data_IF_611360639207
#
_entry.id   IF_611360639207
#
_cell.length_a   1.000
_cell.length_b   1.000
_cell.length_c   1.000
_cell.angle_alpha   90.00
_cell.angle_beta   90.00
_cell.angle_gamma   90.00
#
_symmetry.space_group_name_H-M   'P 1'
#
loop_
_entity.id
_entity.type
_entity.pdbx_description
1 polymer ?
#
# COMPACT_ATOMS: atom_id res chain seq x y z
N UNK A 1 7.30 8.70 -7.81
CA UNK A 1 5.47 8.91 -8.04
C UNK A 1 5.48 7.53 -8.56
N UNK A 2 3.97 6.74 -8.01
CA UNK A 2 3.68 5.53 -8.64
C UNK A 2 3.25 5.97 -10.02
N UNK A 3 3.67 5.45 -11.21
CA UNK A 3 3.48 5.54 -12.45
C UNK A 3 2.72 4.86 -13.05
N UNK A 4 1.28 5.26 -12.92
CA UNK A 4 -0.02 5.04 -13.85
C UNK A 4 0.62 4.61 -15.05
N UNK A 5 1.07 4.75 -15.89
CA UNK A 5 1.11 4.51 -17.27
C UNK A 5 1.61 2.84 -17.28
N UNK A 6 2.65 2.94 -16.36
CA UNK A 6 2.91 0.89 -16.29
C UNK A 6 2.13 0.06 -15.78
N UNK A 7 1.08 0.49 -14.71
CA UNK A 7 -0.03 -0.28 -14.61
C UNK A 7 -0.86 -0.78 -15.60
N UNK A 8 -0.90 0.71 -16.30
CA UNK A 8 -1.78 0.00 -17.62
C UNK A 8 -1.31 -0.81 -18.19
N UNK A 9 -0.41 -0.52 -19.40
CA UNK A 9 0.52 -1.26 -19.94
C UNK A 9 0.98 -2.99 -19.15
N UNK A 10 0.98 -2.60 -17.65
CA UNK A 10 1.21 -3.81 -17.47
C UNK A 10 -0.37 -4.88 -17.53
N UNK A 11 -1.80 -4.17 -16.82
CA UNK A 11 -2.56 -5.09 -17.39
C UNK A 11 -2.84 -5.46 -18.58
N UNK A 12 -2.50 -4.52 -19.97
CA UNK A 12 -2.33 -5.07 -21.49
C UNK A 12 -1.78 -6.11 -22.08
N UNK A 13 -0.45 -6.25 -20.76
CA UNK A 13 0.48 -6.85 -21.44
C UNK A 13 0.51 -8.14 -20.64
N UNK A 14 -0.37 -8.65 -19.85
CA UNK A 14 -0.56 -9.73 -18.94
C UNK A 14 -2.27 -9.99 -20.17
N UNK A 15 -2.89 -9.15 -20.48
CA UNK A 15 -4.03 -9.78 -21.14
C UNK A 15 -5.17 -10.68 -20.47
N UNK A 16 -5.27 -11.86 -20.78
CA UNK A 16 -6.20 -12.58 -20.06
C UNK A 16 -5.60 -13.93 -19.21
N UNK A 17 -3.97 -13.47 -18.58
CA UNK A 17 -4.15 -14.80 -18.24
C UNK A 17 -4.31 -14.36 -16.56
N UNK A 18 -5.20 -15.50 -16.31
CA UNK A 18 -5.67 -15.31 -14.83
C UNK A 18 -4.96 -15.56 -13.26
N UNK A 19 -3.61 -16.17 -13.58
CA UNK A 19 -2.48 -15.92 -12.51
C UNK A 19 -2.33 -14.52 -12.79
N UNK A 20 -1.45 -14.39 -13.41
CA UNK A 20 -1.35 -13.49 -13.54
C UNK A 20 -2.07 -11.66 -13.17
N UNK A 21 -3.15 -11.70 -13.33
CA UNK A 21 -4.15 -11.25 -13.10
C UNK A 21 -4.36 -11.03 -11.71
N UNK A 22 -4.82 -12.43 -10.86
CA UNK A 22 -4.80 -12.34 -9.71
C UNK A 22 -3.81 -11.77 -8.77
N UNK A 23 -2.45 -12.21 -9.48
CA UNK A 23 -1.08 -11.35 -8.83
C UNK A 23 -1.10 -10.14 -9.09
N UNK A 24 -1.02 -9.45 -9.81
CA UNK A 24 -1.99 -7.78 -9.92
C UNK A 24 -2.59 -7.60 -8.96
N UNK A 25 -4.02 -7.91 -8.83
CA UNK A 25 -5.08 -7.49 -8.00
C UNK A 25 -4.29 -7.62 -6.78
N UNK A 26 -3.42 -9.16 -6.27
CA UNK A 26 -2.90 -8.86 -4.67
C UNK A 26 -1.65 -7.88 -4.52
N UNK A 27 -1.14 -7.48 -5.45
CA UNK A 27 0.15 -6.53 -5.68
C UNK A 27 -0.82 -4.96 -5.33
N UNK A 28 -1.71 -4.63 -6.23
CA UNK A 28 -2.51 -3.39 -6.53
C UNK A 28 -3.51 -3.46 -4.64
N UNK A 29 -3.85 -4.30 -4.17
CA UNK A 29 -4.82 -4.48 -3.18
C UNK A 29 -3.76 -4.15 -2.17
N UNK A 30 -2.58 -4.35 -1.72
CA UNK A 30 -2.40 -4.05 -0.60
C UNK A 30 -1.77 -2.67 -0.53
N UNK A 31 -2.02 -1.75 -1.63
CA UNK A 31 -1.97 -0.19 -1.34
C UNK A 31 -3.07 0.09 -0.77
N UNK A 32 -4.36 -0.46 -0.71
CA UNK A 32 -5.41 -0.24 -0.02
C UNK A 32 -5.43 -0.34 1.58
N UNK A 33 -4.67 -2.09 1.39
CA UNK A 33 -4.67 -2.55 2.69
C UNK A 33 -3.74 -1.64 3.82
N UNK A 34 -2.86 -1.36 3.24
CA UNK A 34 -1.70 0.09 4.08
C UNK A 34 -2.32 1.12 4.31
N UNK A 35 -3.00 1.82 3.43
CA UNK A 35 -4.07 2.71 3.53
C UNK A 35 -4.79 2.70 4.41
N UNK A 36 -5.89 1.73 4.51
CA UNK A 36 -6.72 1.29 5.34
C UNK A 36 -6.26 1.20 7.02
N UNK A 37 -4.76 0.55 7.08
CA UNK A 37 -4.23 0.06 8.31
C UNK A 37 -4.03 1.73 9.00
N UNK A 38 -3.52 2.39 8.25
CA UNK A 38 -2.90 3.79 9.11
C UNK A 38 -4.07 4.74 9.04
N UNK A 39 -5.19 4.29 8.20
CA UNK A 39 -6.54 5.30 8.29
C UNK A 39 -7.33 4.76 9.85
N UNK A 40 -7.46 3.38 10.00
CA UNK A 40 -8.22 2.89 10.83
C UNK A 40 -7.13 3.02 12.78
N UNK A 41 -5.34 3.21 12.05
CA UNK A 41 -5.23 3.40 13.65
C UNK A 41 -5.04 5.22 14.00
N UNK A 42 -4.82 5.87 12.89
CA UNK A 42 -5.17 6.74 13.48
C UNK A 42 -6.36 7.53 13.95
N UNK A 43 -7.84 7.23 13.41
CA UNK A 43 -8.72 7.39 14.23
C UNK A 43 -9.41 6.91 14.95
N UNK A 44 -8.68 5.60 15.75
CA UNK A 44 -9.05 5.27 16.61
C UNK A 44 -8.08 5.78 17.62
N UNK A 45 -7.08 6.36 17.50
CA UNK A 45 -6.15 7.50 18.63
C UNK A 45 -6.81 8.25 18.69
N UNK A 46 -7.58 9.41 17.69
CA UNK A 46 -8.22 10.72 17.50
C UNK A 46 -9.31 10.66 18.31
N UNK A 47 -10.33 9.17 18.07
CA UNK A 47 -11.79 9.13 18.73
C UNK A 47 -11.61 8.79 20.58
N UNK A 48 -10.66 7.82 20.35
CA UNK A 48 -10.45 7.76 21.76
C UNK A 48 -9.37 7.55 22.85
N UNK A 49 -8.24 8.31 22.21
CA UNK A 49 -7.07 9.06 22.45
C UNK A 49 -7.30 10.44 23.98
N UNK A 50 -8.42 11.20 23.28
CA UNK A 50 -8.64 11.93 24.48
C UNK A 50 -9.72 11.93 25.86
N UNK A 51 -10.10 10.94 26.06
CA UNK A 51 -10.72 10.59 26.94
C UNK A 51 -11.08 8.94 27.22
N UNK A 52 -9.46 8.77 27.74
CA UNK A 52 -9.07 7.07 28.07
C UNK A 52 -9.49 7.08 29.50
N UNK A 53 -11.08 6.37 29.44
CA UNK A 53 -11.28 5.88 30.66
C UNK A 53 -10.77 4.66 30.92
N UNK A 54 -10.15 3.68 29.92
CA UNK A 54 -9.85 2.12 29.73
C UNK A 54 -8.35 2.19 29.53
N UNK A 55 -7.22 2.50 30.37
CA UNK A 55 -5.86 3.03 29.50
C UNK A 55 -5.28 1.54 28.91
N UNK A 56 -5.89 0.60 29.64
CA UNK A 56 -5.07 -0.50 29.07
C UNK A 56 -6.20 -1.27 27.94
N UNK A 57 -7.46 -1.57 27.50
CA UNK A 57 -7.89 -1.51 26.21
C UNK A 57 -7.25 -0.62 25.43
N UNK A 58 -7.50 0.69 25.25
CA UNK A 58 -6.96 1.47 24.51
C UNK A 58 -5.21 1.13 23.73
N UNK A 59 -4.26 0.83 24.91
CA UNK A 59 -2.94 0.21 24.52
C UNK A 59 -2.96 -0.71 23.81
N UNK A 60 -3.78 -1.72 24.07
CA UNK A 60 -3.59 -3.34 23.56
C UNK A 60 -4.39 -2.75 22.33
N UNK A 61 -5.52 -2.15 22.41
CA UNK A 61 -5.91 -1.91 20.49
C UNK A 61 -5.04 -0.93 19.65
N UNK A 62 -3.95 -0.09 20.17
CA UNK A 62 -3.35 1.04 19.59
C UNK A 62 -2.43 -0.11 19.42
N UNK A 63 -1.76 -1.03 19.49
CA UNK A 63 -0.17 -1.84 19.85
C UNK A 63 -0.98 -2.95 18.88
N UNK A 64 -2.16 -3.57 18.82
CA UNK A 64 -2.71 -4.16 17.35
C UNK A 64 -2.61 -4.10 16.37
N UNK A 65 -3.25 -2.49 16.50
CA UNK A 65 -3.89 -1.57 15.02
C UNK A 65 -2.13 -1.26 14.40
N UNK A 66 -1.73 -0.66 15.22
CA UNK A 66 0.30 -0.19 14.84
C UNK A 66 0.91 -1.42 14.09
N UNK A 67 0.84 -2.94 15.15
CA UNK A 67 1.02 -4.32 14.61
C UNK A 67 -0.08 -4.34 13.16
N UNK A 68 -0.75 -4.41 12.60
CA UNK A 68 -1.41 -4.89 11.52
C UNK A 68 -1.12 -3.47 10.64
N UNK A 69 -0.55 -2.28 11.34
CA UNK A 69 -0.16 -1.12 9.93
C UNK A 69 1.07 -1.98 9.33
N UNK A 70 1.93 -2.35 10.03
CA UNK A 70 3.36 -2.53 10.23
C UNK A 70 3.22 -4.03 9.05
N UNK A 71 2.34 -5.28 9.16
CA UNK A 71 2.38 -6.33 8.72
C UNK A 71 1.82 -5.89 7.16
N UNK A 72 0.65 -4.69 7.08
CA UNK A 72 0.25 -4.06 5.58
C UNK A 72 1.64 -3.41 5.11
N UNK A 73 2.45 -2.64 6.21
CA UNK A 73 3.33 -2.12 5.00
C UNK A 73 3.93 -2.90 4.35
N UNK A 74 4.99 -4.06 5.46
CA UNK A 74 5.71 -5.07 4.61
C UNK A 74 5.33 -5.66 3.84
N UNK A 75 4.04 -6.02 3.32
CA UNK A 75 3.42 -6.54 2.34
C UNK A 75 3.24 -5.79 1.26
N UNK A 76 3.19 -4.54 1.00
CA UNK A 76 2.90 -3.46 0.84
C UNK A 76 4.20 -3.36 -0.44
N UNK A 77 5.46 -3.00 0.69
CA UNK A 77 6.62 -2.91 0.49
C UNK A 77 7.11 -4.14 -0.76
N UNK A 78 6.95 -5.85 -0.23
CA UNK A 78 6.99 -6.87 -0.95
C UNK A 78 6.48 -7.21 -2.55
N UNK A 79 5.36 -6.52 -2.29
CA UNK A 79 4.50 -6.32 -3.48
C UNK A 79 5.06 -5.50 -4.35
N UNK A 80 5.26 -4.07 -4.01
CA UNK A 80 5.93 -3.04 -5.24
C UNK A 80 7.27 -4.01 -5.86
N UNK A 81 7.88 -4.65 -4.80
CA UNK A 81 9.10 -5.17 -5.27
C UNK A 81 8.52 -6.64 -6.65
N UNK A 82 7.52 -7.08 -6.26
CA UNK A 82 6.68 -8.06 -7.55
C UNK A 82 6.20 -7.30 -8.64
N UNK A 83 5.64 -5.98 -8.52
CA UNK A 83 5.04 -6.06 -9.83
C UNK A 83 5.85 -5.30 -10.76
N UNK A 84 7.13 -4.39 -10.08
CA UNK A 84 8.43 -3.54 -10.82
C UNK A 84 9.15 -4.86 -11.39
N UNK A 85 9.31 -6.23 -10.66
CA UNK A 85 9.69 -7.19 -11.55
C UNK A 85 8.88 -7.65 -12.78
N UNK A 86 7.59 -7.46 -12.04
CA UNK A 86 6.79 -7.94 -13.57
C UNK A 86 6.43 -6.82 -14.81
N UNK A 87 6.64 -5.75 -14.08
CA UNK A 87 7.04 -4.86 -15.40
C UNK A 87 8.65 -4.86 -16.15
N UNK A 88 9.70 -5.00 -15.84
CA UNK A 88 10.96 -5.78 -16.15
C UNK A 88 10.78 -6.82 -16.81
N UNK A 89 10.07 -7.47 -16.65
CA UNK A 89 9.86 -8.62 -17.47
C UNK A 89 9.04 -8.93 -18.82
N UNK A 90 8.69 -7.40 -18.68
CA UNK A 90 7.56 -7.51 -19.81
C UNK A 90 7.77 -6.55 -20.97
N UNK A 91 9.12 -5.93 -20.32
CA UNK A 91 10.15 -4.16 -20.97
C UNK A 91 9.58 -3.01 -20.42
N UNK A 92 8.41 -3.08 -19.62
CA UNK A 92 7.58 -1.99 -18.92
C UNK A 92 8.38 -1.32 -18.05
N UNK A 93 8.44 0.35 -18.57
CA UNK A 93 9.29 0.79 -16.90
C UNK A 93 8.10 0.20 -15.74
N UNK A 94 9.23 0.42 -14.53
CA UNK A 94 8.65 0.25 -12.97
C UNK A 94 7.12 1.05 -12.46
N UNK A 95 6.48 0.11 -11.65
CA UNK A 95 5.66 1.31 -11.30
C UNK A 95 5.87 1.88 -9.85
N UNK A 96 7.07 1.63 -9.69
CA UNK A 96 7.85 3.08 -8.70
C UNK A 96 9.35 2.98 -8.94
N UNK A 97 9.62 3.98 -9.40
CA UNK A 97 11.21 4.21 -9.84
C UNK A 97 12.45 4.38 -8.75
N UNK A 98 11.45 4.86 -7.76
CA UNK A 98 12.56 5.02 -6.22
C UNK A 98 13.10 3.62 -5.46
N UNK A 99 13.60 3.92 -4.53
CA UNK A 99 14.29 2.70 -3.95
C UNK A 99 13.19 1.72 -2.78
N UNK A 100 12.79 0.74 -3.12
CA UNK A 100 12.18 -0.46 -2.42
C UNK A 100 12.91 -0.75 -1.29
N UNK A 101 13.14 -0.71 -0.38
CA UNK A 101 13.12 -0.84 1.17
C UNK A 101 12.48 -0.97 2.31
N UNK A 102 12.39 -1.33 3.41
CA UNK A 102 12.07 -1.48 4.77
C UNK A 102 12.80 -0.37 5.56
N UNK A 103 13.79 -0.01 5.15
CA UNK A 103 14.88 1.21 6.21
C UNK A 103 14.00 2.60 5.69
N UNK A 104 14.54 3.32 6.74
CA UNK A 104 14.45 4.62 6.26
C UNK A 104 15.52 5.48 5.63
N UNK A 105 15.40 6.34 4.67
CA UNK A 105 14.25 7.38 4.42
C UNK A 105 13.17 6.51 3.49
N UNK A 106 13.26 5.34 2.77
CA UNK A 106 12.63 4.45 1.74
C UNK A 106 11.45 4.02 1.54
N UNK A 107 10.83 3.21 3.01
CA UNK A 107 9.80 2.95 3.22
C UNK A 107 9.04 4.06 3.01
N UNK A 108 8.98 5.35 4.13
CA UNK A 108 8.07 6.38 4.13
C UNK A 108 8.01 7.34 2.93
N UNK A 109 8.95 7.24 1.97
CA UNK A 109 8.81 7.71 0.70
C UNK A 109 7.81 6.74 0.34
N UNK A 110 7.89 5.90 -0.04
CA UNK A 110 7.24 4.78 -0.44
C UNK A 110 5.76 4.75 -0.16
N UNK A 111 5.29 4.72 0.98
CA UNK A 111 4.32 4.81 1.83
C UNK A 111 3.74 6.12 1.49
N UNK A 112 4.44 7.69 1.17
CA UNK A 112 3.72 8.37 0.50
C UNK A 112 3.09 8.73 -0.69
N UNK A 113 3.97 8.15 -2.02
CA UNK A 113 3.59 8.12 -3.02
C UNK A 113 2.06 7.24 -3.17
N UNK A 114 2.69 5.80 -2.54
CA UNK A 114 1.60 5.25 -2.49
C UNK A 114 -0.08 5.75 -2.28
N UNK A 115 0.18 6.46 -0.83
CA UNK A 115 -1.34 7.20 -0.59
C UNK A 115 -1.61 8.37 -1.97
N UNK A 116 -0.90 9.28 -2.15
CA UNK A 116 -1.21 9.99 -3.37
C UNK A 116 -2.37 9.52 -4.26
N UNK A 117 -1.38 7.97 -5.01
CA UNK A 117 -2.20 7.41 -5.79
C UNK A 117 -3.49 6.95 -5.30
N UNK A 118 -3.76 6.27 -4.14
CA UNK A 118 -4.87 6.02 -3.46
C UNK A 118 -6.02 6.81 -3.31
N UNK A 119 -5.46 8.22 -2.80
CA UNK A 119 -6.20 9.69 -2.92
C UNK A 119 -6.52 9.74 -4.32
N UNK A 120 -6.01 9.80 -5.35
CA UNK A 120 -5.96 10.21 -7.08
C UNK A 120 -7.18 9.11 -7.23
N UNK A 121 -7.11 7.90 -6.89
CA UNK A 121 -8.30 7.35 -7.22
C UNK A 121 -9.46 7.53 -7.19
N UNK A 122 -9.63 7.70 -5.79
CA UNK A 122 -10.65 7.98 -5.01
C UNK A 122 -11.84 9.43 -4.85
N UNK A 123 -10.28 10.33 -6.10
CA UNK A 123 -10.74 11.78 -6.06
C UNK A 123 -11.54 11.38 -7.52
N UNK A 124 -10.93 10.86 -8.26
CA UNK A 124 -11.54 10.47 -9.85
C UNK A 124 -12.43 9.03 -9.40
N UNK A 125 -13.10 8.75 -9.12
CA UNK A 125 -14.25 8.17 -8.87
C UNK A 125 -15.80 8.56 -9.58
N UNK A 126 -16.18 7.59 -10.49
CA UNK A 126 -17.28 8.12 -11.25
C UNK A 126 -18.27 7.80 -10.38
#
# INVERSE_FOLDING_TARGET
>A
MINESSIISLIESIGTDADLISLLDDCIASFEKYHEAVYKLEMYKKIHGRNVKNGEIYRDTVMELDRNRTVCHNSLIANMSIINRLAEMNSIPPVYDGIVSEERPHRRILANEVFEYVEKVIKNRE
#
